data_IF_915428231962
#
_entry.id   IF_915428231962
#
_cell.length_a   1.000
_cell.length_b   1.000
_cell.length_c   1.000
_cell.angle_alpha   90.00
_cell.angle_beta   90.00
_cell.angle_gamma   90.00
#
_symmetry.space_group_name_H-M   'P 1'
#
loop_
_entity.id
_entity.type
_entity.pdbx_description
1 polymer ?
#
# COMPACT_ATOMS: atom_id res chain seq x y z
N UNK A 1 -14.20 -6.14 0.45
CA UNK A 1 -14.99 -5.25 -0.28
C UNK A 1 -14.06 -4.45 -0.98
N UNK A 2 -14.61 -4.26 -2.36
CA UNK A 2 -14.10 -3.47 -3.48
C UNK A 2 -14.62 -1.87 -3.47
N UNK A 3 -13.30 -1.08 -3.01
CA UNK A 3 -13.60 0.77 -3.00
C UNK A 3 -13.04 1.28 -4.06
N UNK A 4 -14.03 2.24 -4.93
CA UNK A 4 -13.50 2.95 -5.54
C UNK A 4 -13.41 4.29 -5.52
N UNK A 5 -13.65 4.39 -3.86
CA UNK A 5 -13.53 6.08 -3.72
C UNK A 5 -12.56 6.23 -2.92
N UNK A 6 -11.59 5.08 -3.32
CA UNK A 6 -9.63 5.27 -2.72
C UNK A 6 -9.54 5.90 -3.22
N UNK A 7 -8.93 7.29 -3.10
CA UNK A 7 -8.34 8.27 -3.73
C UNK A 7 -6.76 8.36 -3.46
N UNK A 8 -6.19 8.49 -4.37
CA UNK A 8 -4.69 8.45 -4.32
C UNK A 8 -3.84 8.90 -3.36
N UNK A 9 -3.65 8.51 -1.92
CA UNK A 9 -3.13 9.01 -1.16
C UNK A 9 -1.63 9.90 -1.78
N UNK A 10 -0.86 8.71 -2.33
CA UNK A 10 0.17 8.60 -3.06
C UNK A 10 -0.21 8.89 -4.30
N UNK A 11 0.75 10.06 -5.38
CA UNK A 11 0.83 10.37 -6.67
C UNK A 11 1.73 9.29 -7.35
N UNK A 12 2.48 8.33 -6.74
CA UNK A 12 3.48 7.69 -7.66
C UNK A 12 2.32 6.15 -7.45
N UNK A 13 1.53 5.68 -6.97
CA UNK A 13 0.97 4.57 -7.74
C UNK A 13 -0.11 4.67 -9.09
N UNK A 14 0.59 3.43 -9.86
CA UNK A 14 0.26 3.39 -11.14
C UNK A 14 -0.83 2.48 -11.41
N UNK A 15 -1.44 1.83 -10.75
CA UNK A 15 -2.56 0.82 -10.60
C UNK A 15 -3.08 0.41 -9.47
N UNK A 16 -3.69 -1.08 -9.42
CA UNK A 16 -4.60 -1.02 -8.60
C UNK A 16 -3.51 -0.77 -7.32
N UNK A 17 -4.66 -0.73 -5.65
CA UNK A 17 -3.82 -0.51 -4.43
C UNK A 17 -5.59 -0.56 -3.43
N UNK A 18 -4.28 -0.93 -2.37
CA UNK A 18 -5.26 -1.94 -1.56
C UNK A 18 -4.93 -1.77 0.10
N UNK A 19 -5.82 -1.67 1.02
CA UNK A 19 -5.13 -1.38 2.45
C UNK A 19 -5.93 -2.47 3.22
N UNK A 20 -5.70 -3.21 4.46
CA UNK A 20 -5.99 -4.28 5.07
C UNK A 20 -5.99 -3.77 6.59
N UNK A 21 -6.90 -4.61 7.14
CA UNK A 21 -7.88 -3.59 8.27
C UNK A 21 -8.36 -5.36 9.17
N UNK A 22 -7.99 -4.53 10.27
CA UNK A 22 -8.45 -5.62 11.36
C UNK A 22 -9.72 -4.92 12.46
N UNK A 23 -10.18 -5.63 13.10
CA UNK A 23 -11.61 -4.75 13.89
C UNK A 23 -11.06 -4.03 14.86
N UNK A 24 -9.96 -4.58 15.46
CA UNK A 24 -9.51 -4.19 17.24
C UNK A 24 -8.90 -2.60 16.69
N UNK A 25 -8.65 -2.34 15.10
CA UNK A 25 -7.45 -1.11 14.91
C UNK A 25 -8.61 -0.17 13.93
N UNK A 26 -8.96 0.93 14.21
CA UNK A 26 -9.53 2.05 13.66
C UNK A 26 -8.67 2.64 12.07
N UNK A 27 -7.31 1.91 11.93
CA UNK A 27 -6.64 2.37 10.84
C UNK A 27 -6.31 1.30 10.34
N UNK A 28 -5.96 1.14 8.17
CA UNK A 28 -4.89 0.21 8.02
C UNK A 28 -3.88 -0.39 8.80
N UNK A 29 -3.83 -1.39 8.60
CA UNK A 29 -2.53 -2.26 9.27
C UNK A 29 -1.18 -2.42 7.90
N UNK A 30 -1.88 -2.81 7.00
CA UNK A 30 -1.16 -2.69 5.78
C UNK A 30 -1.76 -1.92 4.78
N UNK A 31 -0.64 -0.94 3.44
CA UNK A 31 -1.42 -0.50 2.65
C UNK A 31 -0.58 -0.80 1.50
N UNK A 32 -0.68 -0.93 0.22
CA UNK A 32 -0.14 -1.06 -0.96
C UNK A 32 -0.77 -1.24 -2.02
N UNK A 33 0.58 -1.53 -3.21
CA UNK A 33 -0.35 -0.96 -4.76
C UNK A 33 0.65 -1.37 -5.30
N UNK A 34 0.43 -1.02 -6.81
CA UNK A 34 1.35 -0.78 -8.10
C UNK A 34 2.00 0.22 -8.13
N UNK A 35 3.15 0.36 -8.06
CA UNK A 35 3.95 1.32 -8.70
C UNK A 35 5.42 1.51 -9.41
N UNK A 36 4.38 1.14 -10.40
CA UNK A 36 5.41 1.28 -11.79
C UNK A 36 6.00 2.68 -11.75
N UNK A 37 7.27 2.64 -12.67
CA UNK A 37 8.14 3.75 -12.69
C UNK A 37 9.26 4.44 -11.69
N UNK A 38 9.25 3.98 -10.45
CA UNK A 38 9.57 4.34 -9.40
C UNK A 38 11.17 4.04 -9.73
N UNK A 39 11.35 3.33 -10.34
CA UNK A 39 12.87 2.59 -10.61
C UNK A 39 13.57 3.39 -11.85
N UNK A 40 12.52 4.63 -12.18
CA UNK A 40 13.37 5.26 -13.63
C UNK A 40 14.04 5.88 -13.11
N UNK A 41 14.48 6.25 -11.74
CA UNK A 41 15.19 7.46 -11.15
C UNK A 41 16.19 6.56 -11.11
N UNK A 42 16.48 5.08 -11.36
CA UNK A 42 17.46 4.38 -11.29
C UNK A 42 18.08 3.81 -12.51
N UNK A 43 17.53 4.67 -14.05
CA UNK A 43 17.82 3.93 -14.97
C UNK A 43 17.31 2.88 -15.71
N UNK A 44 15.43 2.35 -15.41
CA UNK A 44 15.55 1.55 -16.04
C UNK A 44 14.20 1.19 -15.30
N UNK A 45 12.80 1.68 -15.72
CA UNK A 45 11.55 1.43 -15.60
C UNK A 45 11.24 0.32 -15.25
N UNK A 46 10.77 -0.81 -14.49
CA UNK A 46 9.97 -1.66 -14.03
C UNK A 46 8.91 -1.62 -13.83
N UNK A 47 8.48 -3.09 -13.74
CA UNK A 47 6.86 -3.35 -13.13
C UNK A 47 7.30 -3.29 -11.63
N UNK A 48 6.49 -2.94 -10.81
CA UNK A 48 6.95 -2.96 -9.50
C UNK A 48 5.15 -2.55 -8.67
N UNK A 49 5.77 -3.66 -7.36
CA UNK A 49 4.43 -3.92 -6.76
C UNK A 49 4.76 -4.05 -4.95
N UNK A 50 4.30 -3.92 -4.05
CA UNK A 50 4.85 -3.97 -2.89
C UNK A 50 3.69 -3.21 -1.68
N UNK A 51 3.58 -3.23 -0.21
CA UNK A 51 3.23 -2.61 0.26
C UNK A 51 4.18 -2.47 2.08
N UNK A 52 3.77 -1.63 2.96
CA UNK A 52 4.11 -1.50 4.46
C UNK A 52 3.12 -1.69 4.97
N UNK A 53 3.50 -2.13 6.37
CA UNK A 53 3.09 -2.97 7.32
C UNK A 53 3.38 -1.84 9.08
N UNK A 54 2.68 -1.65 9.82
CA UNK A 54 3.03 -1.37 10.96
C UNK A 54 2.84 -1.63 11.77
N UNK A 55 4.90 -2.67 12.06
CA UNK A 55 5.03 -3.41 12.82
C UNK A 55 4.26 -3.33 14.73
N UNK A 56 4.03 -2.43 14.66
CA UNK A 56 3.43 -1.94 15.84
C UNK A 56 2.13 -2.40 16.29
N UNK A 57 1.34 -2.58 15.70
CA UNK A 57 -0.16 -3.65 15.70
C UNK A 57 0.28 -5.30 15.39
N UNK A 58 1.66 -4.92 14.61
CA UNK A 58 2.02 -6.95 14.52
C UNK A 58 2.14 -7.05 16.43
N UNK A 59 3.49 -6.14 17.17
CA UNK A 59 3.79 -6.90 18.37
C UNK A 59 2.42 -6.43 19.52
N UNK A 60 1.42 -5.90 18.94
CA UNK A 60 0.44 -5.74 19.93
C UNK A 60 -0.88 -6.46 19.70
N UNK A 61 -0.73 -7.46 18.63
CA UNK A 61 -1.75 -8.77 18.11
C UNK A 61 -0.72 -9.66 19.15
N UNK A 62 -1.25 -10.22 20.53
CA UNK A 62 -0.74 -11.33 21.29
C UNK A 62 -2.11 -11.62 21.92
#
# INVERSE_FOLDING_TARGET
MIDLAELKAYEYHTGVVFSAYNEDYSKALAQGGRYNGLSASFGKARAATGFSFDLKFLSQAQ
#
